data_IF_223324850502
#
_entry.id   IF_223324850502
#
_cell.length_a   1.000
_cell.length_b   1.000
_cell.length_c   1.000
_cell.angle_alpha   90.00
_cell.angle_beta   90.00
_cell.angle_gamma   90.00
#
_symmetry.space_group_name_H-M   'P 1'
#
loop_
_entity.id
_entity.type
_entity.pdbx_description
1 polymer ?
#
# COMPACT_ATOMS: atom_id res chain seq x y z
N UNK A 1 2.37 -17.04 -19.17
CA UNK A 1 2.29 -15.29 -19.01
C UNK A 1 3.78 -14.93 -19.57
N UNK A 2 3.64 -13.69 -19.95
CA UNK A 2 4.90 -13.21 -20.29
C UNK A 2 5.20 -12.14 -19.28
N UNK A 3 6.15 -11.92 -19.06
CA UNK A 3 7.29 -10.71 -18.06
C UNK A 3 7.21 -9.53 -18.53
N UNK A 4 7.01 -8.34 -18.05
CA UNK A 4 6.86 -7.10 -17.95
C UNK A 4 7.63 -6.39 -16.81
N UNK A 5 8.53 -5.63 -17.78
CA UNK A 5 9.32 -4.73 -16.67
C UNK A 5 8.29 -3.44 -16.19
N UNK A 6 8.45 -3.01 -14.96
CA UNK A 6 8.67 -1.52 -14.85
C UNK A 6 9.41 -0.38 -14.27
N UNK A 7 9.61 0.36 -13.67
CA UNK A 7 10.41 1.29 -13.76
C UNK A 7 11.29 1.10 -12.32
N UNK A 8 12.62 1.32 -12.09
CA UNK A 8 13.11 0.68 -10.94
C UNK A 8 13.48 -0.61 -10.58
N UNK A 9 12.99 -1.50 -11.51
CA UNK A 9 13.24 -2.60 -11.64
C UNK A 9 12.16 -4.10 -10.63
N UNK A 10 11.11 -2.92 -10.78
CA UNK A 10 9.93 -3.80 -10.08
C UNK A 10 9.54 -4.41 -11.20
N UNK A 11 8.64 -5.64 -11.41
CA UNK A 11 8.41 -6.56 -12.40
C UNK A 11 6.87 -6.90 -12.25
N UNK A 12 6.67 -7.54 -13.46
CA UNK A 12 5.06 -8.80 -13.43
C UNK A 12 5.29 -9.80 -14.65
N UNK A 13 4.19 -10.46 -14.09
CA UNK A 13 4.50 -11.96 -15.16
C UNK A 13 2.46 -11.91 -14.88
N UNK A 14 2.24 -11.79 -15.99
CA UNK A 14 0.09 -11.78 -16.22
C UNK A 14 0.03 -10.40 -16.27
N UNK A 15 -1.26 -10.09 -14.98
CA UNK A 15 -1.88 -9.19 -15.04
C UNK A 15 -0.84 -8.40 -13.67
N UNK A 16 -1.45 -7.10 -13.38
CA UNK A 16 -0.67 -5.75 -12.61
C UNK A 16 -1.93 -6.13 -12.09
N UNK A 17 -2.22 -5.99 -10.87
CA UNK A 17 -3.70 -5.76 -10.02
C UNK A 17 -4.08 -4.34 -10.47
N UNK A 18 -5.17 -3.82 -10.00
CA UNK A 18 -5.70 -2.36 -10.07
C UNK A 18 -5.33 -1.86 -8.87
N UNK A 19 -4.70 -2.33 -7.90
CA UNK A 19 -4.52 -1.51 -6.82
C UNK A 19 -3.00 -1.03 -6.66
N UNK A 20 -2.13 -2.17 -7.44
CA UNK A 20 -0.66 -1.55 -7.97
C UNK A 20 -0.87 -0.78 -8.72
N UNK A 21 -1.69 -0.49 -10.12
CA UNK A 21 -1.78 0.25 -11.22
C UNK A 21 -1.89 2.09 -10.57
N UNK A 22 -2.95 1.70 -9.51
CA UNK A 22 -2.87 3.14 -9.57
C UNK A 22 -2.01 3.60 -8.53
N UNK A 23 -0.95 2.15 -7.65
CA UNK A 23 0.15 2.95 -6.62
C UNK A 23 1.29 3.31 -8.07
N UNK A 24 1.34 2.81 -8.75
CA UNK A 24 2.36 3.42 -9.98
C UNK A 24 1.67 4.75 -10.42
N UNK A 25 0.87 5.04 -10.64
CA UNK A 25 -0.20 6.35 -11.18
C UNK A 25 0.34 7.62 -9.75
N UNK A 26 0.82 7.26 -8.46
CA UNK A 26 0.66 7.95 -7.46
C UNK A 26 -0.69 8.44 -6.90
N UNK A 27 -1.88 8.04 -7.62
CA UNK A 27 -3.35 8.26 -7.21
C UNK A 27 -4.06 7.31 -6.09
N UNK A 28 -2.97 6.71 -5.73
CA UNK A 28 -3.72 5.94 -4.39
C UNK A 28 -2.65 6.54 -2.77
N UNK A 29 -4.40 7.00 -2.35
CA UNK A 29 -4.24 7.10 -0.89
C UNK A 29 -3.50 5.83 -0.22
N UNK A 30 -2.88 6.05 0.64
CA UNK A 30 -2.58 4.75 2.32
C UNK A 30 -2.84 5.23 3.25
N UNK A 31 -4.83 4.46 3.67
CA UNK A 31 -5.17 5.01 4.86
C UNK A 31 -5.06 3.63 5.83
N UNK A 32 -4.11 4.24 7.12
CA UNK A 32 -3.94 3.15 8.08
C UNK A 32 -4.95 3.63 8.97
N UNK A 33 -5.84 2.48 9.62
CA UNK A 33 -7.20 2.69 10.09
C UNK A 33 -6.83 2.38 11.52
N UNK A 34 -5.73 1.94 11.57
CA UNK A 34 -5.51 1.32 13.42
C UNK A 34 -4.19 0.74 13.15
N UNK A 35 -3.31 0.91 13.91
CA UNK A 35 -2.31 0.70 14.28
C UNK A 35 -2.06 -0.93 15.01
N UNK A 36 -3.45 -1.54 15.54
CA UNK A 36 -3.30 -2.85 16.68
C UNK A 36 -3.42 -4.10 15.70
N UNK A 37 -2.36 -4.51 15.78
CA UNK A 37 -1.99 -6.01 14.84
C UNK A 37 -1.99 -6.91 16.10
N UNK A 38 -2.51 -8.19 15.73
CA UNK A 38 -1.85 -9.68 16.16
C UNK A 38 -0.93 -10.45 15.63
N UNK A 39 -0.80 -10.04 14.67
CA UNK A 39 0.37 -11.51 13.72
C UNK A 39 1.76 -11.37 14.29
N UNK A 40 2.11 -9.72 14.89
CA UNK A 40 3.64 -10.17 15.53
C UNK A 40 5.15 -10.27 14.70
N UNK A 41 4.74 -9.62 13.51
CA UNK A 41 5.54 -9.93 12.27
C UNK A 41 7.19 -9.65 12.58
N UNK A 42 8.30 -10.66 12.85
CA UNK A 42 9.39 -9.72 13.11
C UNK A 42 10.18 -8.96 11.98
N UNK A 43 9.27 -9.04 10.87
CA UNK A 43 9.81 -8.17 9.78
C UNK A 43 9.25 -6.44 9.74
N UNK A 44 7.85 -6.37 10.54
CA UNK A 44 7.12 -5.34 10.40
C UNK A 44 7.61 -4.51 10.17
N UNK A 45 7.80 -3.55 9.20
CA UNK A 45 8.16 -2.18 9.13
C UNK A 45 7.38 -1.22 9.59
N UNK A 46 6.29 -1.31 10.24
CA UNK A 46 5.20 -0.05 11.08
C UNK A 46 6.29 0.55 11.63
N UNK A 47 6.01 1.93 11.99
CA UNK A 47 7.05 2.69 12.88
C UNK A 47 6.43 3.15 14.17
N UNK A 48 6.96 3.32 15.19
CA UNK A 48 6.76 3.10 16.53
C UNK A 48 5.42 4.27 17.01
N UNK A 49 5.59 5.42 16.35
CA UNK A 49 4.19 5.96 16.28
C UNK A 49 2.82 5.63 15.87
N UNK A 50 3.02 4.56 14.52
CA UNK A 50 1.37 3.60 14.03
C UNK A 50 1.61 2.15 14.83
N UNK A 51 2.44 1.90 15.06
CA UNK A 51 2.77 0.49 15.61
C UNK A 51 1.89 0.09 17.47
N UNK A 52 0.98 -0.48 17.46
CA UNK A 52 -0.01 -1.05 18.41
C UNK A 52 -0.87 0.14 18.84
N UNK A 53 -1.32 0.77 18.32
CA UNK A 53 -2.14 2.24 18.54
C UNK A 53 -3.25 2.19 17.60
N UNK A 54 -4.07 2.95 18.93
CA UNK A 54 -5.39 3.31 18.03
C UNK A 54 -5.56 4.47 17.18
N UNK A 55 -4.39 4.59 16.05
CA UNK A 55 -4.45 5.69 15.64
C UNK A 55 -4.52 5.73 13.88
N UNK A 56 -5.26 7.00 13.51
CA UNK A 56 -5.44 6.97 11.77
C UNK A 56 -4.52 8.02 10.85
N UNK A 57 -3.96 7.21 10.06
CA UNK A 57 -3.08 8.49 9.37
C UNK A 57 -3.80 8.17 7.64
N UNK A 58 -4.07 8.93 7.05
CA UNK A 58 -4.49 9.37 5.47
C UNK A 58 -2.45 10.01 4.95
N UNK A 59 -2.37 8.99 4.17
CA UNK A 59 -0.71 9.29 4.17
C UNK A 59 0.20 9.19 5.24
N UNK A 60 0.87 10.13 5.92
CA UNK A 60 1.45 10.94 6.64
C UNK A 60 0.70 11.98 7.43
N UNK A 61 -0.42 12.48 7.17
CA UNK A 61 -1.16 13.35 8.12
C UNK A 61 -1.95 12.57 8.85
N UNK A 62 -1.96 12.74 10.02
CA UNK A 62 -2.81 12.21 11.58
C UNK A 62 -4.18 12.51 11.11
N UNK A 63 -4.82 11.72 11.07
CA UNK A 63 -6.62 11.85 10.84
C UNK A 63 -7.23 12.17 12.43
N UNK A 64 -7.60 13.19 12.52
CA UNK A 64 -8.56 13.56 13.79
C UNK A 64 -9.63 13.95 13.24
N UNK A 65 -10.13 13.82 11.99
CA UNK A 65 -11.83 13.66 11.70
C UNK A 65 -11.77 12.99 10.71
N UNK A 66 -13.22 13.06 9.56
CA UNK A 66 -13.12 12.46 8.38
C UNK A 66 -12.75 12.88 7.31
N UNK A 67 -12.99 14.46 7.56
CA UNK A 67 -12.26 15.56 6.52
C UNK A 67 -11.34 15.55 6.18
N UNK A 68 -10.23 15.24 7.18
CA UNK A 68 -9.04 14.93 6.82
C UNK A 68 -8.73 13.71 5.80
N UNK A 69 -9.77 12.85 6.16
CA UNK A 69 -9.35 11.71 4.75
C UNK A 69 -9.57 12.32 3.72
N UNK A 70 -10.82 12.51 3.27
CA UNK A 70 -11.32 13.26 2.27
C UNK A 70 -10.47 14.37 1.73
N UNK A 71 -9.79 15.40 2.54
CA UNK A 71 -8.71 16.48 2.09
C UNK A 71 -7.49 15.73 1.54
N UNK A 72 -7.18 14.65 1.86
CA UNK A 72 -5.83 13.95 1.80
C UNK A 72 -6.22 13.59 0.86
N UNK A 73 -7.10 12.93 0.46
CA UNK A 73 -7.43 12.01 -0.74
C UNK A 73 -7.39 13.18 -1.88
N UNK A 74 -8.50 14.36 -1.69
CA UNK A 74 -8.47 15.25 -2.92
C UNK A 74 -7.18 16.06 -3.04
N UNK A 75 -6.41 16.16 -1.97
CA UNK A 75 -5.30 16.66 -2.40
C UNK A 75 -4.14 16.04 -3.39
N UNK A 76 -4.38 14.64 -3.51
CA UNK A 76 -3.69 14.01 -4.36
C UNK A 76 -4.49 13.47 -5.77
N UNK A 77 -5.70 14.09 -6.15
CA UNK A 77 -7.18 13.46 -6.66
C UNK A 77 -7.16 11.80 -7.04
N UNK A 78 -6.98 11.67 -5.42
CA UNK A 78 -7.21 10.12 -5.42
C UNK A 78 -8.01 9.44 -6.29
N UNK A 79 -7.63 8.25 -7.06
CA UNK A 79 -8.34 7.37 -7.56
C UNK A 79 -9.24 6.21 -7.07
N UNK A 80 -8.04 5.62 -6.17
CA UNK A 80 -8.35 4.73 -5.12
C UNK A 80 -7.58 4.83 -3.70
N UNK A 81 -7.92 3.73 -3.00
CA UNK A 81 -7.08 4.15 -1.42
C UNK A 81 -6.74 2.50 -0.99
N UNK A 82 -5.41 2.70 -0.10
CA UNK A 82 -4.94 1.65 -0.23
C UNK A 82 -4.91 1.57 1.31
N UNK A 83 -6.27 0.91 2.15
CA UNK A 83 -6.62 0.21 3.71
C UNK A 83 -5.67 -0.47 4.02
N UNK A 84 -5.04 0.38 5.16
CA UNK A 84 -3.59 -0.57 5.94
C UNK A 84 -3.65 -0.35 7.17
N UNK A 85 -2.75 -0.83 7.97
CA UNK A 85 -2.66 -0.83 9.48
C UNK A 85 -1.51 -2.03 10.55
N UNK A 86 -1.81 -1.58 11.17
CA UNK A 86 -1.58 -3.44 11.98
C UNK A 86 -2.30 -4.70 11.29
N UNK A 87 -3.38 -4.51 11.83
CA UNK A 87 -4.56 -5.33 11.14
C UNK A 87 -5.92 -4.51 10.76
N UNK A 88 -6.45 -3.85 9.36
CA UNK A 88 -7.21 -2.89 9.27
C UNK A 88 -8.32 -3.74 9.76
N UNK A 89 -9.15 -5.23 9.69
CA UNK A 89 -9.74 -5.91 10.41
C UNK A 89 -10.20 -5.40 12.50
N UNK A 90 -8.69 -5.63 12.28
CA UNK A 90 -9.27 -5.00 14.07
C UNK A 90 -10.08 -3.67 14.28
N UNK A 91 -10.75 -3.35 13.21
CA UNK A 91 -11.56 -2.11 13.98
C UNK A 91 -12.59 -1.87 13.13
N UNK A 92 -13.58 -1.56 13.47
CA UNK A 92 -14.71 -0.93 13.27
C UNK A 92 -14.78 -0.15 11.91
N UNK A 93 -13.85 1.01 12.05
CA UNK A 93 -13.42 2.48 11.30
C UNK A 93 -13.74 1.54 9.96
N UNK A 94 -12.55 0.78 9.37
CA UNK A 94 -12.72 0.25 7.92
C UNK A 94 -13.47 0.11 7.22
N UNK A 95 -15.08 -0.47 7.54
CA UNK A 95 -16.42 -0.27 6.92
C UNK A 95 -17.03 1.33 7.01
N UNK A 96 -16.75 1.56 7.75
CA UNK A 96 -17.16 3.51 7.87
C UNK A 96 -16.07 4.15 6.65
N UNK A 97 -14.57 4.24 6.80
CA UNK A 97 -14.28 4.75 5.68
C UNK A 97 -14.01 3.99 4.20
N UNK A 98 -14.70 2.78 4.39
CA UNK A 98 -14.67 2.37 2.95
C UNK A 98 -16.15 3.08 2.03
N UNK A 99 -16.99 2.90 2.97
CA UNK A 99 -18.60 4.25 2.74
C UNK A 99 -17.97 5.09 1.87
N UNK A 100 -17.31 5.74 3.44
CA UNK A 100 -17.31 7.40 2.74
C UNK A 100 -16.60 7.73 1.79
N UNK A 101 -15.93 6.71 1.37
CA UNK A 101 -14.65 6.77 0.34
C UNK A 101 -15.27 6.79 -1.20
N UNK A 102 -16.28 5.49 -1.03
CA UNK A 102 -16.74 5.44 -2.31
C UNK A 102 -18.24 6.32 -2.67
N UNK A 103 -19.07 6.78 -1.11
CA UNK A 103 -20.29 8.14 -1.06
C UNK A 103 -19.58 9.25 -1.80
N UNK A 104 -18.20 9.68 -1.92
CA UNK A 104 -17.63 10.72 -2.05
C UNK A 104 -16.76 10.96 -3.26
N UNK A 105 -16.55 9.98 -3.70
CA UNK A 105 -15.47 9.59 -4.91
C UNK A 105 -16.39 8.67 -5.78
N UNK A 106 -17.27 8.34 -5.65
CA UNK A 106 -18.00 7.21 -6.33
C UNK A 106 -17.47 5.62 -6.06
N UNK A 107 -18.28 4.94 -7.14
CA UNK A 107 -18.01 3.70 -7.17
C UNK A 107 -17.13 2.94 -7.89
N UNK A 108 -16.54 3.69 -9.22
CA UNK A 108 -15.18 3.76 -9.66
C UNK A 108 -14.31 4.08 -8.64
N UNK A 109 -14.11 4.41 -7.79
CA UNK A 109 -12.85 4.50 -6.57
C UNK A 109 -12.31 3.53 -6.12
N UNK A 110 -11.42 3.08 -6.58
CA UNK A 110 -10.40 1.45 -6.08
C UNK A 110 -10.04 1.40 -4.82
N UNK A 111 -10.70 0.64 -3.75
CA UNK A 111 -10.46 0.34 -2.69
C UNK A 111 -9.77 -0.76 -2.45
N UNK A 112 -8.74 -0.84 -1.81
CA UNK A 112 -8.32 -2.49 -1.55
C UNK A 112 -7.30 -2.41 -0.14
N UNK A 113 -7.53 -3.75 0.50
CA UNK A 113 -7.68 -3.74 1.80
C UNK A 113 -6.12 -4.94 2.01
N UNK A 114 -5.70 -4.64 3.22
CA UNK A 114 -3.92 -5.54 3.38
C UNK A 114 -5.03 -6.63 4.93
N UNK A 115 -4.92 -7.92 5.17
CA UNK A 115 -5.34 -8.43 6.28
C UNK A 115 -4.54 -9.64 6.55
N UNK A 116 -3.99 -10.15 7.72
CA UNK A 116 -3.75 -11.70 8.13
C UNK A 116 -5.19 -12.62 8.91
N UNK A 117 -6.18 -11.55 8.64
CA UNK A 117 -7.72 -12.20 9.52
C UNK A 117 -8.02 -13.47 8.35
N UNK A 118 -8.56 -14.31 9.20
CA UNK A 118 -9.54 -15.36 7.87
C UNK A 118 -10.86 -15.45 8.31
N UNK A 119 -11.44 -14.40 9.23
CA UNK A 119 -12.55 -13.72 9.28
C UNK A 119 -13.52 -13.73 8.06
N UNK A 120 -13.75 -14.66 7.99
CA UNK A 120 -15.24 -14.23 6.68
C UNK A 120 -16.17 -14.03 6.51
N UNK A 121 -16.51 -13.93 7.98
CA UNK A 121 -17.80 -13.16 7.88
C UNK A 121 -17.62 -11.26 7.47
N UNK A 122 -16.92 -11.09 8.64
CA UNK A 122 -16.33 -9.36 8.31
C UNK A 122 -15.86 -9.11 7.05
N UNK A 123 -15.02 -9.96 6.61
CA UNK A 123 -14.37 -9.77 4.81
C UNK A 123 -15.61 -9.89 3.93
N UNK A 124 -17.03 -10.39 3.81
CA UNK A 124 -17.82 -10.73 3.41
C UNK A 124 -18.81 -9.44 3.12
N UNK A 125 -18.92 -8.92 4.61
CA UNK A 125 -19.34 -7.50 4.84
C UNK A 125 -18.25 -6.45 3.97
N UNK A 126 -16.95 -6.48 3.90
CA UNK A 126 -16.25 -5.17 3.38
C UNK A 126 -16.71 -5.26 2.15
N UNK A 127 -16.86 -6.65 1.36
CA UNK A 127 -17.04 -6.49 0.09
C UNK A 127 -18.54 -5.98 0.01
N UNK A 128 -19.66 -6.29 0.50
CA UNK A 128 -21.07 -5.42 0.79
C UNK A 128 -20.71 -3.68 0.98
N UNK A 129 -19.45 -3.74 1.78
CA UNK A 129 -19.56 -2.57 2.11
C UNK A 129 -18.78 -1.44 0.79
N UNK A 130 -17.99 -1.88 -0.05
CA UNK A 130 -17.74 -1.19 -1.57
C UNK A 130 -15.79 -1.50 -1.15
N UNK A 131 -15.47 -2.67 -0.41
CA UNK A 131 -14.33 -3.30 -0.72
C UNK A 131 -14.16 -3.79 -2.67
N UNK A 132 -12.93 -3.38 -3.34
CA UNK A 132 -12.88 -4.05 -4.50
C UNK A 132 -11.41 -5.12 -4.61
N UNK A 133 -10.70 -4.56 -3.67
CA UNK A 133 -9.69 -5.68 -3.69
C UNK A 133 -8.99 -5.97 -2.32
N UNK A 134 -9.06 -7.22 -1.97
CA UNK A 134 -8.91 -7.87 -0.85
C UNK A 134 -7.24 -8.92 -0.62
N UNK A 135 -6.21 -8.37 -0.23
CA UNK A 135 -4.95 -8.72 0.20
C UNK A 135 -4.48 -9.40 1.25
N UNK A 136 -4.20 -10.73 1.68
CA UNK A 136 -3.77 -11.28 2.43
C UNK A 136 -2.46 -11.76 2.56
N UNK A 137 -1.70 -11.05 4.12
CA UNK A 137 -0.70 -11.63 4.58
C UNK A 137 -0.64 -12.78 5.36
N UNK A 138 -0.22 -13.84 4.82
CA UNK A 138 -0.56 -15.28 5.48
C UNK A 138 0.98 -15.29 6.39
N UNK A 139 1.08 -15.42 7.80
CA UNK A 139 2.24 -15.76 8.78
C UNK A 139 3.18 -16.70 7.71
N UNK A 140 4.53 -16.52 7.76
CA UNK A 140 5.63 -17.45 6.98
C UNK A 140 5.60 -18.68 7.67
N UNK A 141 5.40 -19.11 9.18
CA UNK A 141 5.08 -20.02 9.56
C UNK A 141 4.28 -21.17 8.61
N UNK A 142 3.08 -20.55 8.05
CA UNK A 142 2.34 -21.68 7.23
C UNK A 142 2.23 -21.71 6.21
N UNK A 143 3.45 -21.16 5.02
CA UNK A 143 3.47 -20.45 3.74
C UNK A 143 3.89 -22.40 3.57
N UNK A 144 4.19 -23.31 4.11
CA UNK A 144 4.85 -24.73 3.86
C UNK A 144 3.19 -25.37 3.69
N UNK A 145 2.03 -25.47 4.43
CA UNK A 145 1.21 -25.60 5.14
C UNK A 145 -0.23 -25.37 4.74
N UNK A 146 -0.49 -24.23 3.65
CA UNK A 146 -1.38 -23.29 3.94
C UNK A 146 -2.53 -23.99 3.29
N UNK A 147 -2.41 -24.97 2.98
CA UNK A 147 -3.61 -26.03 2.65
C UNK A 147 -4.56 -26.48 3.84
N UNK A 148 -4.07 -26.47 4.76
CA UNK A 148 -4.49 -27.60 6.03
C UNK A 148 -5.23 -26.30 7.14
N UNK A 149 -4.52 -24.85 6.46
CA UNK A 149 -5.59 -23.67 7.11
C UNK A 149 -6.64 -23.13 7.08
N UNK A 150 -7.45 -22.59 7.81
CA UNK A 150 -8.46 -21.54 7.69
C UNK A 150 -8.78 -20.97 6.27
N UNK A 151 -7.27 -20.33 5.43
CA UNK A 151 -7.21 -19.98 4.12
C UNK A 151 -7.91 -20.55 3.38
N UNK A 152 -7.86 -21.90 3.26
CA UNK A 152 -8.48 -22.66 2.02
C UNK A 152 -9.89 -22.82 1.86
N UNK A 153 -10.63 -23.06 3.15
CA UNK A 153 -12.22 -22.47 3.07
C UNK A 153 -12.01 -21.24 2.87
N UNK A 154 -11.61 -20.02 3.23
CA UNK A 154 -12.35 -18.75 3.13
C UNK A 154 -11.90 -18.22 1.43
N UNK A 155 -10.78 -19.05 0.89
CA UNK A 155 -10.46 -18.38 -0.39
C UNK A 155 -11.45 -19.20 -1.72
N UNK A 156 -11.50 -20.35 -1.23
CA UNK A 156 -12.99 -20.83 -2.03
C UNK A 156 -13.92 -20.15 -1.77
N UNK A 157 -14.61 -19.80 -0.57
CA UNK A 157 -15.50 -18.99 -0.19
C UNK A 157 -15.79 -17.61 -1.25
N UNK A 158 -14.73 -17.09 -0.94
CA UNK A 158 -14.42 -15.53 -1.70
C UNK A 158 -14.42 -15.71 -2.84
N UNK A 159 -13.89 -16.70 -3.50
CA UNK A 159 -13.80 -17.37 -5.40
C UNK A 159 -15.08 -16.97 -5.82
N UNK A 160 -16.10 -18.09 -4.90
CA UNK A 160 -17.48 -18.61 -5.20
C UNK A 160 -18.39 -17.35 -4.74
N UNK A 161 -18.58 -16.61 -3.99
CA UNK A 161 -19.42 -16.07 -3.52
C UNK A 161 -19.27 -14.64 -3.19
N UNK A 162 -17.79 -13.82 -3.66
CA UNK A 162 -17.27 -12.47 -3.84
C UNK A 162 -17.26 -11.81 -5.50
N UNK A 163 -17.16 -10.46 -5.33
CA UNK A 163 -16.45 -10.19 -6.78
C UNK A 163 -15.65 -9.47 -6.53
N UNK A 164 -15.13 -9.50 -5.25
CA UNK A 164 -13.60 -9.55 -4.81
C UNK A 164 -12.07 -9.85 -5.67
N UNK A 165 -11.37 -8.66 -5.80
CA UNK A 165 -10.15 -9.36 -6.06
C UNK A 165 -9.37 -9.58 -4.76
N UNK A 166 -9.36 -10.98 -5.06
CA UNK A 166 -8.26 -11.39 -4.10
C UNK A 166 -6.56 -12.16 -4.54
N UNK A 167 -6.06 -11.65 -3.72
CA UNK A 167 -4.45 -11.54 -3.88
C UNK A 167 -3.69 -11.72 -2.41
N UNK A 168 -2.87 -12.61 -2.87
CA UNK A 168 -1.70 -12.40 -2.15
C UNK A 168 -0.56 -10.94 -1.95
N UNK A 169 -0.07 -10.87 -0.45
CA UNK A 169 0.65 -9.85 -0.31
C UNK A 169 2.37 -10.18 0.35
N UNK A 170 3.02 -10.37 0.40
CA UNK A 170 4.25 -11.42 0.93
C UNK A 170 5.33 -10.36 0.90
N UNK A 171 6.33 -10.30 2.03
CA UNK A 171 7.67 -10.32 1.60
C UNK A 171 8.60 -11.30 0.48
N UNK A 172 9.35 -10.78 -0.09
CA UNK A 172 10.29 -11.73 -0.24
C UNK A 172 11.53 -12.28 0.29
N UNK A 173 11.65 -13.15 1.00
CA UNK A 173 12.55 -13.48 2.36
C UNK A 173 13.82 -14.14 1.81
N UNK A 174 14.92 -13.73 1.75
CA UNK A 174 16.13 -14.81 1.64
C UNK A 174 16.23 -15.88 2.51
N UNK A 175 16.34 -17.04 2.01
CA UNK A 175 16.26 -18.44 2.69
C UNK A 175 15.15 -18.67 2.14
N UNK A 176 13.89 -18.45 1.79
CA UNK A 176 12.25 -18.98 2.12
C UNK A 176 11.96 -19.39 1.08
N UNK A 177 13.00 -19.40 -0.09
CA UNK A 177 12.31 -20.00 -1.65
C UNK A 177 11.66 -21.50 -1.90
N UNK A 178 11.65 -22.37 -1.09
CA UNK A 178 10.91 -23.28 -1.10
C UNK A 178 9.50 -23.22 -0.25
N UNK A 179 9.78 -23.09 0.33
CA UNK A 179 8.50 -22.34 1.05
C UNK A 179 7.39 -21.61 0.15
N UNK A 180 8.18 -20.57 -0.45
CA UNK A 180 7.43 -19.45 -1.11
C UNK A 180 7.18 -20.25 -2.66
N UNK A 181 7.73 -21.02 -3.05
CA UNK A 181 7.33 -22.19 -4.67
C UNK A 181 6.05 -22.67 -4.05
N UNK A 182 6.16 -23.50 -2.93
CA UNK A 182 5.18 -24.42 -2.37
C UNK A 182 3.47 -23.77 -2.18
N UNK A 183 4.07 -22.38 -1.27
CA UNK A 183 2.42 -21.29 -1.74
C UNK A 183 1.76 -21.13 -2.93
N UNK A 184 2.60 -20.23 -3.86
CA UNK A 184 2.42 -20.40 -5.39
C UNK A 184 1.85 -21.13 -5.84
N UNK A 185 2.86 -22.14 -5.80
CA UNK A 185 2.02 -23.55 -6.38
C UNK A 185 0.40 -24.23 -5.82
N UNK A 186 0.51 -23.57 -4.21
CA UNK A 186 -1.00 -23.96 -3.58
C UNK A 186 -2.02 -22.67 -4.50
N UNK A 187 -1.51 -21.72 -4.28
CA UNK A 187 -2.05 -20.54 -4.54
C UNK A 187 -3.14 -20.19 -5.99
N UNK A 188 -2.66 -20.73 -6.55
CA UNK A 188 -2.83 -20.58 -8.23
C UNK A 188 -4.35 -21.05 -8.46
N UNK A 189 -4.81 -21.70 -7.79
CA UNK A 189 -6.54 -22.28 -8.04
C UNK A 189 -7.17 -21.21 -7.22
N UNK A 190 -6.91 -20.20 -6.23
CA UNK A 190 -7.30 -19.62 -5.28
C UNK A 190 -7.84 -17.85 -5.87
N UNK A 191 -6.62 -17.46 -6.14
CA UNK A 191 -6.36 -15.99 -5.96
C UNK A 191 -5.83 -15.61 -7.97
N UNK A 192 -6.57 -14.41 -7.73
CA UNK A 192 -5.71 -13.91 -8.83
C UNK A 192 -4.52 -13.37 -8.95
N UNK A 193 -3.75 -12.46 -8.08
CA UNK A 193 -2.08 -12.41 -7.84
C UNK A 193 -1.49 -12.61 -6.42
N UNK A 194 -0.59 -12.86 -6.50
CA UNK A 194 0.39 -12.31 -5.70
C UNK A 194 1.21 -11.18 -5.83
N UNK A 195 1.79 -10.26 -4.90
CA UNK A 195 2.58 -9.25 -4.45
C UNK A 195 3.71 -9.93 -3.55
N UNK A 196 4.72 -10.07 -4.35
CA UNK A 196 5.90 -10.03 -3.34
C UNK A 196 6.94 -8.59 -3.91
N UNK A 197 6.91 -8.31 -1.83
CA UNK A 197 7.76 -6.80 -1.87
C UNK A 197 8.83 -7.12 -2.03
N UNK A 198 9.87 -6.19 -2.23
CA UNK A 198 11.34 -6.48 -1.47
C UNK A 198 11.32 -6.14 -0.31
N UNK A 199 11.84 -7.04 0.38
CA UNK A 199 11.93 -7.35 2.10
C UNK A 199 13.33 -5.94 2.76
N UNK A 200 12.51 -4.81 3.68
CA UNK A 200 13.35 -3.66 4.00
C UNK A 200 13.23 -3.72 5.56
N UNK A 201 14.42 -2.92 5.51
CA UNK A 201 14.81 -2.72 7.00
C UNK A 201 14.13 -1.30 7.40
N UNK A 202 13.74 -1.33 8.53
CA UNK A 202 12.79 -0.29 9.58
C UNK A 202 13.66 -0.22 10.54
N UNK A 203 13.11 1.22 11.18
CA UNK A 203 13.63 1.89 12.30
C UNK A 203 13.07 0.88 13.70
N UNK A 204 12.06 -0.10 13.42
CA UNK A 204 11.56 -1.23 14.27
C UNK A 204 11.36 -2.50 13.93
N UNK A 205 12.14 -2.94 12.78
CA UNK A 205 12.69 -4.28 12.78
C UNK A 205 14.12 -4.82 12.84
N UNK A 206 15.04 -3.75 12.40
CA UNK A 206 16.57 -3.50 12.33
C UNK A 206 17.28 -4.67 12.91
N UNK A 207 16.56 -4.53 14.38
CA UNK A 207 17.50 -5.85 15.41
C UNK A 207 17.03 -6.64 14.80
N UNK A 208 15.60 -7.42 14.87
CA UNK A 208 15.12 -8.50 14.68
C UNK A 208 15.51 -9.25 13.23
N UNK A 209 15.82 -8.12 12.04
CA UNK A 209 16.44 -8.66 10.67
C UNK A 209 17.66 -9.20 11.15
N UNK A 210 18.71 -8.29 11.82
CA UNK A 210 20.06 -8.28 11.77
C UNK A 210 20.59 -9.91 12.75
N UNK A 211 19.75 -10.03 14.07
CA UNK A 211 19.70 -11.40 14.69
C UNK A 211 18.88 -12.39 13.80
N UNK A 212 18.46 -12.35 12.75
CA UNK A 212 18.52 -13.49 11.46
C UNK A 212 19.32 -13.49 10.68
N UNK A 213 20.60 -12.65 10.69
CA UNK A 213 21.73 -12.65 10.13
C UNK A 213 21.25 -11.93 8.04
N UNK A 214 20.30 -11.23 8.33
CA UNK A 214 19.89 -10.11 7.21
C UNK A 214 20.75 -8.92 7.13
N UNK A 215 21.24 -8.14 6.04
CA UNK A 215 22.06 -7.27 6.02
C UNK A 215 21.51 -6.38 5.08
N UNK A 216 21.92 -5.10 5.34
CA UNK A 216 21.37 -4.38 3.87
C UNK A 216 22.20 -4.97 2.89
N UNK A 217 21.57 -4.22 1.48
CA UNK A 217 21.79 -4.54 0.07
C UNK A 217 22.76 -3.83 -0.21
N UNK A 218 22.73 -2.37 0.36
CA UNK A 218 24.14 -1.05 0.33
C UNK A 218 23.85 -0.50 1.55
N UNK A 219 24.86 0.48 1.56
CA UNK A 219 24.75 1.65 2.40
C UNK A 219 23.83 2.71 1.74
N UNK A 220 22.98 2.93 1.40
CA UNK A 220 21.80 3.77 0.15
C UNK A 220 20.97 2.85 0.29
N UNK A 221 20.28 1.92 0.79
CA UNK A 221 19.29 1.64 0.97
C UNK A 221 18.91 0.20 2.04
N UNK A 222 17.20 0.77 2.45
CA UNK A 222 17.32 -0.34 3.27
C UNK A 222 16.57 -1.06 3.22
N UNK A 223 16.95 -1.86 1.43
CA UNK A 223 16.03 -3.27 1.35
C UNK A 223 17.69 -4.11 2.30
N UNK A 224 16.52 -5.57 2.01
CA UNK A 224 17.29 -7.06 2.45
C UNK A 224 17.91 -7.32 1.18
N UNK A 225 19.70 -7.03 1.71
CA UNK A 225 20.85 -8.43 0.14
C UNK A 225 19.79 -9.63 0.17
N UNK A 226 19.97 -10.03 -1.23
CA UNK A 226 19.21 -10.87 -1.46
C UNK A 226 17.54 -11.36 -1.96
N UNK A 227 17.25 -10.37 -1.38
CA UNK A 227 15.43 -9.94 -1.45
C UNK A 227 14.88 -10.12 -2.96
N UNK A 228 15.48 -9.11 -3.75
CA UNK A 228 15.35 -9.18 -5.07
C UNK A 228 16.15 -9.93 -5.69
N UNK A 229 16.67 -10.66 -5.67
CA UNK A 229 17.43 -11.76 -6.07
C UNK A 229 16.07 -12.99 -6.76
N UNK A 230 16.15 -13.14 -4.88
CA UNK A 230 15.18 -14.13 -4.93
C UNK A 230 13.47 -13.69 -5.72
N UNK A 231 13.26 -12.50 -4.97
CA UNK A 231 12.07 -11.94 -6.27
C UNK A 231 11.88 -12.55 -7.53
N UNK A 232 12.88 -12.52 -7.36
CA UNK A 232 13.24 -12.21 -9.33
C UNK A 232 13.39 -13.46 -9.61
N UNK A 233 14.18 -14.30 -8.95
CA UNK A 233 14.19 -15.69 -9.39
C UNK A 233 12.55 -16.29 -9.28
N UNK A 234 11.91 -15.68 -8.59
CA UNK A 234 10.47 -16.47 -8.00
C UNK A 234 9.71 -15.98 -9.27
N UNK A 235 9.83 -14.58 -9.93
CA UNK A 235 8.60 -14.37 -11.47
C UNK A 235 9.10 -14.89 -12.14
N UNK A 236 10.36 -15.11 -12.41
CA UNK A 236 10.56 -16.33 -13.73
C UNK A 236 10.66 -17.54 -14.08
N UNK A 237 9.99 -17.95 -12.76
CA UNK A 237 9.22 -19.38 -12.49
C UNK A 237 8.07 -19.26 -13.41
N UNK A 238 7.16 -20.94 -13.32
CA UNK A 238 6.08 -20.97 -14.05
C UNK A 238 5.13 -20.93 -12.96
N UNK A 239 3.84 -20.26 -12.86
CA UNK A 239 3.28 -20.39 -11.92
C UNK A 239 1.75 -19.75 -12.50
N UNK A 240 0.61 -20.69 -12.67
CA UNK A 240 -0.70 -20.58 -13.05
C UNK A 240 -1.22 -19.15 -12.00
N UNK A 241 -1.04 -18.17 -11.79
CA UNK A 241 -1.30 -16.77 -10.91
C UNK A 241 -0.31 -15.74 -11.42
N UNK A 242 -0.42 -14.57 -11.55
CA UNK A 242 -0.11 -13.80 -11.94
C UNK A 242 1.19 -13.05 -10.46
N UNK A 243 2.10 -12.90 -10.87
CA UNK A 243 3.52 -12.04 -10.25
C UNK A 243 3.67 -11.15 -10.33
N UNK A 244 3.62 -10.18 -9.10
CA UNK A 244 4.16 -8.96 -9.14
C UNK A 244 5.00 -8.33 -7.96
N UNK A 245 6.56 -8.13 -8.67
CA UNK A 245 7.85 -8.05 -7.51
C UNK A 245 7.60 -6.68 -7.35
N UNK A 246 7.42 -5.69 -6.62
CA UNK A 246 7.55 -4.37 -5.86
C UNK A 246 8.69 -4.15 -5.75
N UNK A 247 9.66 -3.62 -5.89
CA UNK A 247 10.79 -3.50 -5.52
C UNK A 247 10.91 -1.87 -4.65
N UNK A 248 11.88 -2.23 -3.79
CA UNK A 248 11.71 -0.94 -2.62
C UNK A 248 12.27 0.27 -3.39
N UNK A 249 13.19 0.50 -4.55
CA UNK A 249 13.11 1.37 -5.64
C UNK A 249 11.97 1.94 -6.35
N UNK A 250 11.44 1.43 -6.48
CA UNK A 250 9.95 1.52 -7.16
C UNK A 250 8.62 2.20 -6.49
N UNK A 251 8.81 2.04 -5.45
CA UNK A 251 8.14 2.48 -3.84
C UNK A 251 8.11 3.53 -3.55
N UNK A 252 9.51 3.90 -3.62
CA UNK A 252 10.12 5.19 -2.76
C UNK A 252 10.28 6.17 -4.02
N UNK A 253 10.81 6.06 -5.21
CA UNK A 253 11.33 6.76 -6.74
C UNK A 253 10.66 7.02 -6.92
N UNK A 254 9.24 6.41 -7.09
CA UNK A 254 8.22 6.11 -8.43
C UNK A 254 6.73 6.86 -7.62
N UNK A 255 6.21 5.96 -7.10
CA UNK A 255 4.89 5.67 -6.18
C UNK A 255 5.19 6.74 -5.33
N UNK A 256 5.71 7.48 -4.68
CA UNK A 256 5.53 8.44 -3.72
C UNK A 256 5.92 9.62 -4.26
N UNK A 257 6.92 9.76 -5.49
CA UNK A 257 7.31 10.87 -6.77
C UNK A 257 6.28 11.53 -7.33
N UNK A 258 5.35 10.37 -8.17
CA UNK A 258 4.06 10.38 -8.51
C UNK A 258 3.01 11.28 -7.95
N UNK A 259 2.72 11.01 -6.49
CA UNK A 259 2.04 11.12 -5.25
C UNK A 259 2.33 12.75 -4.82
N UNK A 260 3.44 12.86 -4.65
CA UNK A 260 3.78 14.28 -4.66
C UNK A 260 3.28 15.06 -5.61
N UNK A 261 3.85 14.72 -7.06
CA UNK A 261 3.41 15.79 -8.41
C UNK A 261 2.19 16.29 -8.21
N UNK A 262 1.13 14.94 -8.26
CA UNK A 262 -0.01 15.09 -8.05
C UNK A 262 -0.33 16.40 -7.13
N UNK A 263 -0.11 15.74 -5.88
CA UNK A 263 -0.21 17.07 -4.40
C UNK A 263 0.24 18.63 -5.22
N UNK A 264 1.17 18.52 -5.99
CA UNK A 264 1.68 19.86 -6.35
C UNK A 264 0.58 20.51 -6.81
N UNK A 265 0.22 19.33 -8.10
CA UNK A 265 -0.64 20.32 -8.80
C UNK A 265 -1.81 20.53 -8.81
N UNK A 266 -2.44 19.60 -7.72
CA UNK A 266 -3.80 20.20 -6.97
C UNK A 266 -4.29 20.92 -6.26
N UNK A 267 -2.71 21.42 -4.96
CA UNK A 267 -3.02 22.47 -4.17
C UNK A 267 -2.25 23.66 -4.23
N UNK A 268 -1.61 23.80 -5.68
CA UNK A 268 -1.05 24.89 -5.90
C UNK A 268 -2.08 25.69 -6.10
N UNK A 269 -1.91 26.95 -5.52
CA UNK A 269 -2.54 28.06 -6.04
C UNK A 269 -2.65 28.94 -7.30
N UNK A 270 -3.74 30.04 -7.81
CA UNK A 270 -2.92 30.24 -9.23
C UNK A 270 -1.80 31.13 -9.37
N UNK A 271 -1.29 31.33 -7.98
CA UNK A 271 -0.21 32.54 -8.49
C UNK A 271 1.73 31.58 -8.16
N UNK A 272 1.13 30.21 -7.87
CA UNK A 272 2.12 29.09 -7.11
C UNK A 272 2.46 28.56 -8.48
N UNK A 273 3.95 28.34 -8.44
CA UNK A 273 4.70 27.81 -9.82
C UNK A 273 5.18 26.51 -9.80
N UNK A 274 4.45 25.16 -9.83
CA UNK A 274 4.60 24.44 -9.90
C UNK A 274 6.01 23.63 -10.35
N UNK A 275 7.19 22.89 -9.75
CA UNK A 275 8.15 21.87 -10.26
C UNK A 275 8.15 20.96 -10.91
N UNK A 276 9.45 20.88 -11.65
CA UNK A 276 9.34 19.23 -12.25
C UNK A 276 9.20 18.51 -11.19
N UNK A 277 9.53 18.32 -9.94
CA UNK A 277 9.84 17.53 -8.76
C UNK A 277 8.85 17.22 -7.77
N UNK A 278 7.45 18.45 -8.04
CA UNK A 278 6.55 18.06 -7.42
C UNK A 278 6.89 18.87 -5.96
N UNK A 279 7.36 20.17 -6.36
CA UNK A 279 7.71 21.01 -5.16
C UNK A 279 7.01 22.84 -5.41
N UNK A 280 6.38 23.80 -5.20
CA UNK A 280 5.66 24.87 -5.34
C UNK A 280 7.16 25.92 -4.88
N UNK A 281 6.90 27.01 -5.72
CA UNK A 281 7.28 28.27 -5.72
C UNK A 281 6.51 29.10 -5.30
N UNK A 282 6.59 29.39 -4.41
CA UNK A 282 5.56 30.82 -3.90
C UNK A 282 6.08 31.95 -3.78
N UNK A 283 5.58 33.14 -4.13
CA UNK A 283 6.03 34.97 -3.76
C UNK A 283 5.11 34.78 -2.51
N UNK A 284 5.89 35.56 -1.58
CA UNK A 284 5.06 35.46 -0.30
C UNK A 284 6.11 37.14 -0.10
N UNK A 285 4.48 38.48 -0.17
CA UNK A 285 4.44 39.45 0.50
C UNK A 285 4.35 39.91 1.87
N UNK A 286 5.03 40.47 2.69
CA UNK A 286 4.91 40.23 4.23
C UNK A 286 5.04 41.85 4.23
N UNK A 287 3.93 42.67 4.77
CA UNK A 287 3.83 43.94 5.42
C UNK A 287 3.33 44.08 6.86
N UNK A 288 3.62 44.87 7.83
CA UNK A 288 2.96 44.87 9.00
C UNK A 288 1.64 45.34 9.10
N UNK A 289 0.86 45.76 7.89
CA UNK A 289 -0.35 45.89 7.70
C UNK A 289 -1.10 45.21 6.80
N UNK A 290 -1.44 44.05 6.51
CA UNK A 290 -1.50 42.98 5.20
C UNK A 290 -2.76 43.80 4.78
N UNK A 291 -3.45 44.46 5.59
CA UNK A 291 -5.25 44.61 4.76
C UNK A 291 -4.93 46.42 3.76
N UNK A 292 -3.90 47.16 4.57
CA UNK A 292 -3.04 48.69 3.67
C UNK A 292 -2.88 47.80 2.51
N UNK A 293 -1.43 47.23 2.92
CA UNK A 293 -0.68 46.38 1.43
C UNK A 293 -1.41 45.90 0.49
N UNK A 294 -2.76 45.06 0.92
CA UNK A 294 -3.46 44.56 -0.06
C UNK A 294 -4.52 45.99 -0.99
N UNK A 295 -5.27 46.82 -0.22
CA UNK A 295 -5.69 47.97 -0.92
C UNK A 295 -4.59 48.61 -1.70
N UNK A 296 -3.63 49.29 -1.09
CA UNK A 296 -2.51 49.39 -2.07
C UNK A 296 -2.00 48.56 -3.72
N UNK A 297 -1.98 47.46 -3.65
CA UNK A 297 -1.49 47.07 -4.31
C UNK A 297 -3.11 46.38 -5.37
N UNK A 298 -3.94 46.80 -4.94
CA UNK A 298 -5.56 46.79 -5.88
C UNK A 298 -5.12 48.47 -6.44
N UNK A 299 -5.18 49.47 -5.74
CA UNK A 299 -5.14 50.64 -6.29
C UNK A 299 -4.23 51.05 -7.21
N UNK A 300 -2.86 50.02 -7.51
CA UNK A 300 -1.87 50.06 -8.38
C UNK A 300 -1.53 48.89 -9.31
N UNK A 301 -2.51 48.43 -9.44
CA UNK A 301 -2.16 47.59 -10.86
C UNK A 301 -3.62 46.38 -10.69
#
# INVERSE_FOLDING_TARGET
>A
MKLKEMEKGSVFKGELPEGCKHCARGSKMVLLVTGKCEGGCWYCPLSKKKRNKSVVYADEKRVEDKEDILNEARSIGASGTGITGGDPLATEKTFKFIRLLKEEFGEDHHIHLYTQSTDKEHILELGEAGLDEIRFHPPVRKWEKMEETSYTSLLRDLRDKTELDVGIEIPSIPGKKEETVHLFEWLSDFVEFVNINELEFSSTNTKKLQKRGYEHKSDVSSAVKGSEELARELIHMDFDVSLHYCSLAFKDGVQLTNRIKRRAENTARESDIVTEEGTLIRGVIEAENAEELYEDLREKY
#
